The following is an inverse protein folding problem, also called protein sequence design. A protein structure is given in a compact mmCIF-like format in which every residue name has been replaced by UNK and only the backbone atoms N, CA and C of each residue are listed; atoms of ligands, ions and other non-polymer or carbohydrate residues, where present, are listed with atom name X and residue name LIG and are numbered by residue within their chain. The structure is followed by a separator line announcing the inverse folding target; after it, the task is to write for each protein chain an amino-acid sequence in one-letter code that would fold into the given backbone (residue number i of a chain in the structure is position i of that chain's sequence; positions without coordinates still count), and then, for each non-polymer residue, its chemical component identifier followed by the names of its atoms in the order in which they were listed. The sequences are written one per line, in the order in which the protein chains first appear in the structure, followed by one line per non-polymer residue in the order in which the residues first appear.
data_IF_058317850859
#
_entry.id   IF_058317850859
#
_cell.length_a   1.000
_cell.length_b   1.000
_cell.length_c   1.000
_cell.angle_alpha   90.00
_cell.angle_beta   90.00
_cell.angle_gamma   90.00
#
_symmetry.space_group_name_H-M   'P 1'
#
loop_
_entity.id
_entity.type
_entity.pdbx_description
1 polymer ?
#
# COMPACT_ATOMS: atom_id res chain seq x y z
N UNK A 1 0.90 -11.80 1.42
CA UNK A 1 0.45 -10.83 0.51
C UNK A 1 0.03 -9.71 1.05
N UNK A 2 0.07 -8.19 0.74
CA UNK A 2 -0.03 -7.20 1.06
C UNK A 2 -1.50 -6.68 0.31
N UNK A 3 -1.50 -6.74 -0.88
CA UNK A 3 -2.28 -6.01 -1.85
C UNK A 3 -2.98 -6.80 -2.58
N UNK A 4 -3.94 -6.77 -2.83
CA UNK A 4 -4.85 -7.41 -4.17
C UNK A 4 -5.51 -6.45 -5.30
N UNK A 5 -5.31 -6.64 -6.40
CA UNK A 5 -6.22 -5.75 -7.47
C UNK A 5 -7.04 -6.67 -7.84
N UNK A 6 -8.08 -6.44 -8.18
CA UNK A 6 -9.73 -6.84 -8.92
C UNK A 6 -10.67 -5.97 -9.41
N UNK A 7 -11.54 -6.16 -10.39
CA UNK A 7 -12.29 -5.75 -11.43
C UNK A 7 -13.46 -5.59 -10.27
N UNK A 8 -13.97 -6.64 -9.81
CA UNK A 8 -15.14 -6.57 -8.46
C UNK A 8 -15.08 -7.23 -7.65
N UNK A 9 -15.33 -6.84 -6.65
CA UNK A 9 -15.44 -7.79 -5.40
C UNK A 9 -17.09 -7.17 -4.23
N UNK A 10 -17.49 -8.53 -3.84
CA UNK A 10 -18.60 -8.23 -3.12
C UNK A 10 -17.80 -8.43 -1.44
N UNK A 11 -19.31 -7.18 -0.91
CA UNK A 11 -19.02 -6.53 0.42
C UNK A 11 -18.33 -7.77 1.37
N UNK A 12 -19.06 -8.72 1.79
CA UNK A 12 -18.64 -9.78 2.52
C UNK A 12 -16.96 -10.63 2.02
N UNK A 13 -16.83 -10.88 1.12
CA UNK A 13 -15.67 -11.15 0.58
C UNK A 13 -14.60 -9.77 0.64
N UNK A 14 -14.33 -8.64 0.29
CA UNK A 14 -13.87 -7.68 0.65
C UNK A 14 -13.32 -7.59 2.29
N UNK A 15 -14.48 -7.69 3.21
CA UNK A 15 -14.53 -7.75 4.57
C UNK A 15 -13.57 -8.94 4.91
N UNK A 16 -13.72 -10.21 4.55
CA UNK A 16 -12.68 -11.00 4.83
C UNK A 16 -11.11 -10.64 4.90
N UNK A 17 -10.96 -10.17 3.38
CA UNK A 17 -9.87 -9.52 3.23
C UNK A 17 -9.03 -8.87 3.69
N UNK A 18 -9.72 -7.57 4.14
CA UNK A 18 -9.12 -6.89 4.51
C UNK A 18 -9.40 -7.46 6.20
N UNK A 19 -9.60 -8.27 6.83
CA UNK A 19 -9.60 -9.33 8.07
C UNK A 19 -8.18 -10.17 7.89
N UNK A 20 -7.86 -10.21 6.88
CA UNK A 20 -6.48 -11.05 6.79
C UNK A 20 -5.81 -10.15 6.17
N UNK A 21 -6.04 -8.89 6.98
CA UNK A 21 -4.33 -7.73 6.26
C UNK A 21 -4.03 -7.34 5.09
N UNK A 22 -5.37 -8.09 4.07
CA UNK A 22 -4.78 -7.62 2.72
C UNK A 22 -5.27 -6.40 2.52
N UNK A 23 -5.17 -5.15 1.96
CA UNK A 23 -5.73 -4.35 0.98
C UNK A 23 -5.87 -4.17 -0.11
N UNK A 24 -7.45 -4.69 -0.41
CA UNK A 24 -8.35 -4.53 -2.05
C UNK A 24 -7.97 -2.96 -2.49
N UNK A 25 -7.85 -3.20 -3.75
CA UNK A 25 -7.62 -2.12 -4.47
C UNK A 25 -8.89 -2.54 -5.71
N UNK A 26 -9.11 -1.90 -6.29
CA UNK A 26 -10.91 -1.84 -6.88
C UNK A 26 -10.01 -1.32 -8.24
N UNK A 27 -10.14 -2.03 -9.07
CA UNK A 27 -9.26 -1.60 -10.61
C UNK A 27 -10.80 -2.20 -12.02
N UNK A 28 -11.55 -1.06 -11.85
CA UNK A 28 -12.81 -1.95 -12.46
C UNK A 28 -12.47 -1.57 -13.92
N UNK A 29 -11.41 -1.05 -14.90
CA UNK A 29 -11.72 -1.28 -16.08
C UNK A 29 -11.09 -2.88 -16.34
N UNK A 30 -10.04 -3.11 -15.69
CA UNK A 30 -9.61 -4.40 -15.58
C UNK A 30 -8.47 -4.08 -16.84
N UNK A 31 -7.44 -5.28 -17.11
CA UNK A 31 -6.71 -5.39 -17.88
C UNK A 31 -5.37 -6.43 -17.88
N UNK A 32 -4.61 -6.24 -18.73
CA UNK A 32 -2.93 -7.19 -18.61
C UNK A 32 -2.87 -7.05 -17.21
N UNK A 33 -2.52 -8.08 -16.29
CA UNK A 33 -2.06 -8.04 -15.25
C UNK A 33 -0.60 -6.79 -14.70
N UNK A 34 -0.06 -7.36 -16.23
CA UNK A 34 1.53 -6.58 -16.19
C UNK A 34 1.34 -4.80 -16.29
N UNK A 35 0.45 -4.53 -16.96
CA UNK A 35 0.22 -3.12 -17.23
C UNK A 35 -0.03 -2.72 -15.67
N UNK A 36 -1.18 -3.09 -14.87
CA UNK A 36 -1.30 -2.90 -13.63
C UNK A 36 -0.18 -2.88 -12.82
N UNK A 37 0.56 -4.18 -12.81
CA UNK A 37 1.85 -4.04 -12.06
C UNK A 37 2.89 -3.02 -12.30
N UNK A 38 3.10 -2.56 -13.65
CA UNK A 38 3.99 -1.16 -14.11
C UNK A 38 3.49 -0.44 -13.26
N UNK A 39 2.13 -0.13 -13.00
CA UNK A 39 1.41 0.82 -12.14
C UNK A 39 1.97 1.66 -10.85
N UNK A 40 1.30 -0.36 -10.24
CA UNK A 40 1.79 -0.28 -8.90
C UNK A 40 3.20 -0.27 -8.39
N UNK A 41 3.84 -0.33 -9.68
CA UNK A 41 5.77 -0.11 -9.34
C UNK A 41 6.38 1.53 -9.40
N UNK A 42 5.47 1.87 -10.12
CA UNK A 42 5.35 3.27 -10.22
C UNK A 42 5.19 4.06 -8.90
N UNK A 43 4.28 3.66 -7.92
CA UNK A 43 3.63 3.79 -6.89
C UNK A 43 4.69 3.62 -5.43
N UNK A 44 5.25 2.25 -6.04
CA UNK A 44 6.24 1.82 -4.87
C UNK A 44 7.47 3.17 -4.95
N UNK A 45 8.31 3.45 -5.90
CA UNK A 45 8.77 4.34 -5.76
C UNK A 45 8.71 5.72 -4.78
N UNK A 46 7.63 5.51 -4.01
CA UNK A 46 6.97 6.79 -3.42
C UNK A 46 6.37 6.27 -2.66
N UNK A 47 6.51 4.92 -1.86
CA UNK A 47 5.10 4.17 -1.23
C UNK A 47 4.77 5.11 -0.01
N UNK A 48 3.12 5.03 0.07
CA UNK A 48 2.19 5.79 0.99
C UNK A 48 2.97 4.61 2.31
N UNK A 49 2.92 5.89 3.64
CA UNK A 49 3.68 5.32 4.63
C UNK A 49 3.09 4.14 5.02
N UNK A 50 2.18 3.50 5.30
CA UNK A 50 1.74 2.17 5.77
C UNK A 50 2.57 1.17 4.40
N UNK A 51 2.76 1.21 3.37
CA UNK A 51 3.10 -0.14 2.27
C UNK A 51 4.58 0.19 2.93
N UNK A 52 5.34 1.90 2.63
CA UNK A 52 6.96 2.16 3.38
C UNK A 52 7.03 1.02 4.63
N UNK A 53 6.35 1.27 6.04
CA UNK A 53 6.85 0.24 6.75
C UNK A 53 6.67 -1.21 6.91
N UNK A 54 5.53 -1.83 5.54
CA UNK A 54 5.29 -2.87 5.26
C UNK A 54 6.96 -3.41 4.58
N UNK A 55 7.11 -2.77 3.20
CA UNK A 55 8.60 -2.89 2.72
C UNK A 55 9.55 -2.48 3.71
N UNK A 56 9.63 -2.08 5.13
CA UNK A 56 10.95 -1.96 5.98
C UNK A 56 11.51 -0.81 5.19
N UNK A 57 11.05 0.15 4.97
CA UNK A 57 11.28 1.13 4.17
C UNK A 57 11.03 2.48 5.02
N UNK A 58 11.39 3.81 4.84
CA UNK A 58 11.15 5.17 5.63
C UNK A 58 10.13 5.80 5.12
N UNK A 59 9.59 6.31 5.49
CA UNK A 59 8.18 6.94 5.13
C UNK A 59 8.56 8.26 4.82
N UNK A 60 9.06 8.94 3.70
CA UNK A 60 9.60 10.39 3.54
C UNK A 60 8.44 11.55 4.05
N UNK A 61 7.52 11.05 4.02
CA UNK A 61 6.11 11.89 4.21
C UNK A 61 6.35 11.66 5.95
N UNK A 62 6.43 11.10 6.36
CA UNK A 62 5.99 11.19 7.94
C UNK A 62 7.76 11.61 9.08
N UNK A 63 8.86 11.77 7.90
CA UNK A 63 9.87 12.48 8.21
C UNK A 63 9.50 13.51 9.05
N UNK A 64 8.84 14.53 9.01
CA UNK A 64 8.22 15.54 9.52
C UNK A 64 7.71 15.47 10.80
N UNK A 65 7.38 14.30 11.31
CA UNK A 65 6.59 14.33 12.52
C UNK A 65 7.30 12.73 13.36
N UNK A 66 8.91 12.92 12.77
CA UNK A 66 9.95 12.18 13.79
C UNK A 66 9.96 13.38 14.60
N UNK A 67 9.93 13.30 16.00
CA UNK A 67 10.42 14.04 17.13
C UNK A 67 11.78 14.27 16.68
N UNK A 68 12.27 15.49 17.28
CA UNK A 68 14.09 15.48 17.79
C UNK A 68 13.90 14.67 19.16
N UNK A 69 14.63 13.47 18.96
CA UNK A 69 14.86 12.72 20.37
C UNK A 69 15.97 12.73 20.95
N UNK A 70 16.91 13.58 19.61
CA UNK A 70 18.61 13.40 20.01
C UNK A 70 19.08 14.76 19.93
N UNK A 71 18.36 15.89 20.66
CA UNK A 71 19.52 16.94 20.34
C UNK A 71 19.88 17.42 22.44
N UNK A 72 19.72 16.87 22.84
CA UNK A 72 20.16 16.55 24.39
C UNK A 72 21.17 15.12 24.86
N UNK A 73 22.40 15.28 24.56
CA UNK A 73 23.21 14.20 25.47
C UNK A 73 24.60 15.23 25.20
#
# INVERSE_FOLDING_TARGET
CHLVYMQSIGGPAAAKVVRAGIHPVKYPVGGAAREVLSQLQGTLQRPPPWLAKVLGREAASLQRYVTSEESEA
#
